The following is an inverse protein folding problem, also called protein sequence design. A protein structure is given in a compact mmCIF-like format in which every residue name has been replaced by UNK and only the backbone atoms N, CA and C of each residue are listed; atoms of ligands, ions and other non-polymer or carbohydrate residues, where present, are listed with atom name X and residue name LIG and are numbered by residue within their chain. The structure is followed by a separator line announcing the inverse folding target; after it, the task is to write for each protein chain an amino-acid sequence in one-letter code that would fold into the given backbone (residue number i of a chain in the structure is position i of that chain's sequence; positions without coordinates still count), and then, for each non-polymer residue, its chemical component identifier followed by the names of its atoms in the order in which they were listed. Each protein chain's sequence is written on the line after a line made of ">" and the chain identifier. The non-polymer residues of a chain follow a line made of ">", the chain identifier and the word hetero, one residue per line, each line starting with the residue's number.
data_IF_248851042997
#
_entry.id   IF_248851042997
#
_cell.length_a   1.000
_cell.length_b   1.000
_cell.length_c   1.000
_cell.angle_alpha   90.00
_cell.angle_beta   90.00
_cell.angle_gamma   90.00
#
_symmetry.space_group_name_H-M   'P 1'
#
loop_
_entity.id
_entity.type
_entity.pdbx_description
1 polymer ?
#
# COMPACT_ATOMS: atom_id res chain seq x y z
N UNK A 1 -44.88 -27.55 4.65
CA UNK A 1 -43.16 -27.54 5.26
C UNK A 1 -42.65 -29.07 5.56
N UNK A 2 -41.62 -29.45 4.97
CA UNK A 2 -40.31 -28.87 5.76
C UNK A 2 -39.32 -28.79 4.62
N UNK A 3 -38.32 -27.82 3.88
CA UNK A 3 -37.25 -28.76 3.01
C UNK A 3 -36.52 -29.52 3.84
N UNK A 4 -36.36 -30.94 3.06
CA UNK A 4 -35.74 -31.96 3.89
C UNK A 4 -34.15 -31.52 4.00
N UNK A 5 -34.12 -31.64 4.90
CA UNK A 5 -32.51 -31.26 6.05
C UNK A 5 -31.40 -31.28 5.01
N UNK A 6 -31.41 -32.43 3.95
CA UNK A 6 -30.16 -32.36 3.04
C UNK A 6 -30.25 -31.57 2.17
N UNK A 7 -31.45 -31.32 1.53
CA UNK A 7 -30.91 -30.21 0.66
C UNK A 7 -30.31 -28.29 1.08
N UNK A 8 -31.28 -28.16 2.72
CA UNK A 8 -30.60 -27.36 3.03
C UNK A 8 -29.43 -26.95 3.95
N UNK A 9 -28.31 -28.18 4.34
CA UNK A 9 -27.35 -28.63 4.00
C UNK A 9 -26.13 -28.53 2.70
N UNK A 10 -26.65 -28.82 1.60
CA UNK A 10 -26.19 -29.01 0.16
C UNK A 10 -26.26 -27.70 -0.08
N UNK A 11 -27.06 -26.64 0.36
CA UNK A 11 -27.28 -25.19 -0.29
C UNK A 11 -26.65 -24.57 0.78
N UNK A 12 -25.98 -24.62 2.05
CA UNK A 12 -25.43 -23.92 2.69
C UNK A 12 -23.74 -23.91 2.78
N UNK A 13 -23.24 -25.27 1.91
CA UNK A 13 -21.91 -25.62 1.88
C UNK A 13 -21.38 -25.21 0.19
N UNK A 14 -23.03 -25.28 -0.52
CA UNK A 14 -22.51 -24.41 -1.73
C UNK A 14 -22.43 -22.62 -1.82
N UNK A 15 -23.40 -22.37 -0.76
CA UNK A 15 -23.03 -20.63 -0.92
C UNK A 15 -21.39 -20.84 0.62
N UNK A 16 -21.11 -21.56 1.09
CA UNK A 16 -19.67 -21.15 2.28
C UNK A 16 -18.87 -21.60 1.18
N UNK A 17 -19.16 -22.37 -0.02
CA UNK A 17 -17.91 -22.56 -1.02
C UNK A 17 -17.45 -21.05 -1.89
N UNK A 18 -18.84 -20.74 -2.39
CA UNK A 18 -18.98 -19.63 -3.02
C UNK A 18 -18.60 -18.52 -2.42
N UNK A 19 -18.81 -18.03 -1.10
CA UNK A 19 -17.91 -17.45 -0.47
C UNK A 19 -16.41 -17.60 -0.21
N UNK A 20 -16.61 -18.58 -0.04
CA UNK A 20 -14.72 -18.43 0.79
C UNK A 20 -14.13 -17.96 -0.68
N UNK A 21 -14.64 -18.75 -2.00
CA UNK A 21 -13.57 -18.44 -3.22
C UNK A 21 -13.82 -16.61 -3.60
N UNK A 22 -14.81 -16.06 -3.46
CA UNK A 22 -14.80 -14.74 -3.62
C UNK A 22 -13.70 -13.81 -2.51
N UNK A 23 -14.01 -14.46 -1.77
CA UNK A 23 -13.15 -13.61 -0.61
C UNK A 23 -11.51 -13.77 -0.56
N UNK A 24 -11.00 -15.28 -1.34
CA UNK A 24 -9.73 -15.79 -1.67
C UNK A 24 -8.62 -15.22 -2.65
N UNK A 25 -9.61 -14.25 -3.90
CA UNK A 25 -8.65 -13.47 -5.09
C UNK A 25 -9.18 -12.35 -4.97
N UNK A 26 -9.34 -11.13 -4.11
CA UNK A 26 -9.08 -10.45 -3.83
C UNK A 26 -7.52 -10.01 -3.47
N UNK A 27 -6.54 -9.58 -4.21
CA UNK A 27 -5.49 -9.26 -4.17
C UNK A 27 -5.59 -7.78 -3.18
N UNK A 28 -4.91 -7.80 -2.15
CA UNK A 28 -5.22 -7.10 -0.93
C UNK A 28 -5.14 -5.85 -1.96
N UNK A 29 -6.30 -5.15 -1.76
CA UNK A 29 -6.29 -3.91 -2.23
C UNK A 29 -5.35 -2.79 -2.03
N UNK A 30 -4.71 -2.93 -0.80
CA UNK A 30 -3.36 -2.32 -0.27
C UNK A 30 -2.05 -2.32 -0.74
N UNK A 31 -1.94 -3.76 -1.29
CA UNK A 31 -0.79 -4.31 -2.17
C UNK A 31 -0.58 -3.77 -3.52
N UNK A 32 -1.90 -3.70 -4.21
CA UNK A 32 -1.82 -3.70 -5.30
C UNK A 32 -1.63 -1.79 -5.86
N UNK A 33 -2.01 -0.91 -4.57
CA UNK A 33 -1.74 0.52 -4.42
C UNK A 33 -0.28 0.85 -4.04
N UNK A 34 0.09 0.12 -3.05
CA UNK A 34 1.50 0.10 -2.45
C UNK A 34 2.13 0.06 -4.07
N UNK A 35 2.38 -1.54 -4.52
CA UNK A 35 2.60 -1.43 -5.59
C UNK A 35 2.85 -0.29 -7.33
N UNK A 36 1.72 0.53 -7.02
CA UNK A 36 1.24 1.71 -8.18
C UNK A 36 2.09 2.62 -7.62
N UNK A 37 1.42 3.05 -6.58
CA UNK A 37 2.56 4.03 -5.28
C UNK A 37 4.55 3.68 -5.64
N UNK A 38 4.59 2.53 -5.30
CA UNK A 38 6.04 2.44 -5.92
C UNK A 38 6.84 2.35 -7.12
N UNK A 39 5.79 2.02 -8.19
CA UNK A 39 6.29 2.41 -10.02
C UNK A 39 6.17 3.74 -10.12
N UNK A 40 5.24 4.71 -9.35
CA UNK A 40 5.72 6.07 -9.92
C UNK A 40 6.77 6.76 -9.43
N UNK A 41 7.07 6.27 -8.13
CA UNK A 41 8.44 6.93 -7.40
C UNK A 41 9.40 6.37 -8.11
N UNK A 42 9.22 5.14 -9.26
CA UNK A 42 10.44 4.20 -9.91
C UNK A 42 10.51 5.35 -11.43
N UNK A 43 9.14 5.40 -11.48
CA UNK A 43 9.16 6.42 -12.75
C UNK A 43 9.64 7.96 -12.74
N UNK A 44 9.49 8.27 -11.58
CA UNK A 44 9.89 9.91 -11.34
C UNK A 44 11.40 9.84 -11.07
N UNK A 45 11.80 9.02 -11.08
CA UNK A 45 13.36 8.99 -11.21
C UNK A 45 14.22 9.34 -12.23
N UNK A 46 14.54 10.84 -12.19
CA UNK A 46 15.37 11.47 -13.61
C UNK A 46 16.90 11.04 -13.77
N UNK A 47 17.60 10.77 -12.65
CA UNK A 47 18.98 10.31 -12.33
C UNK A 47 19.26 9.19 -11.74
N UNK A 48 20.26 7.97 -12.01
CA UNK A 48 20.96 6.64 -11.19
C UNK A 48 21.21 7.12 -9.75
N UNK A 49 21.19 6.09 -8.94
CA UNK A 49 21.29 6.79 -7.65
C UNK A 49 23.36 6.29 -7.89
N UNK A 50 23.56 6.23 -8.48
CA UNK A 50 25.17 5.73 -8.63
C UNK A 50 25.68 8.12 -8.79
N UNK A 51 25.38 8.48 -9.71
CA UNK A 51 25.29 9.28 -10.54
C UNK A 51 25.41 10.52 -9.27
N UNK A 52 24.54 10.60 -8.34
CA UNK A 52 24.36 11.24 -7.09
C UNK A 52 24.86 10.63 -5.69
N UNK A 53 26.02 9.86 -5.94
CA UNK A 53 27.00 9.35 -4.93
C UNK A 53 27.30 10.48 -3.92
N UNK A 54 27.73 11.64 -4.31
CA UNK A 54 28.04 12.82 -3.27
C UNK A 54 27.45 13.29 -3.00
N UNK A 55 25.96 13.37 -3.13
CA UNK A 55 25.09 14.28 -2.17
C UNK A 55 24.17 13.63 -1.45
N UNK A 56 24.52 11.65 -1.56
CA UNK A 56 23.91 10.61 -0.28
C UNK A 56 23.96 11.40 1.07
N UNK A 57 23.01 10.89 1.65
CA UNK A 57 23.50 11.30 3.24
C UNK A 57 22.36 9.96 3.82
N UNK A 58 22.45 9.25 5.00
CA UNK A 58 22.35 8.11 5.69
C UNK A 58 21.09 8.94 6.34
N UNK A 59 20.04 8.87 6.30
CA UNK A 59 18.52 8.94 6.93
C UNK A 59 18.54 8.77 8.19
N UNK A 60 19.12 7.63 9.00
CA UNK A 60 18.89 6.91 9.74
C UNK A 60 17.65 6.05 10.29
N UNK A 61 17.17 5.41 9.13
CA UNK A 61 15.92 4.48 8.79
C UNK A 61 15.80 3.79 10.31
N UNK A 62 14.92 4.16 11.18
CA UNK A 62 15.00 3.08 12.14
C UNK A 62 14.31 1.70 11.78
N UNK A 63 15.23 0.73 11.55
CA UNK A 63 14.40 -0.81 10.93
C UNK A 63 13.99 -1.63 11.98
N UNK A 64 14.41 -1.05 13.54
CA UNK A 64 13.81 -1.51 14.84
C UNK A 64 12.49 -1.62 15.19
N UNK A 65 11.85 -0.24 15.00
CA UNK A 65 10.84 0.21 14.77
C UNK A 65 9.66 -0.31 13.81
N UNK A 66 10.11 -0.93 12.89
CA UNK A 66 9.28 -1.66 11.74
C UNK A 66 9.91 -3.40 11.87
N UNK A 67 10.15 -4.15 12.95
CA UNK A 67 11.04 -5.13 13.25
C UNK A 67 9.52 -6.02 13.23
N UNK A 68 8.99 -6.72 12.58
CA UNK A 68 7.51 -7.66 12.58
C UNK A 68 7.61 -8.61 13.60
N UNK A 69 9.16 -8.94 13.97
CA UNK A 69 8.86 -9.97 15.68
C UNK A 69 8.74 -8.98 16.80
N UNK A 70 9.05 -7.45 17.03
CA UNK A 70 8.80 -6.79 17.95
C UNK A 70 7.42 -6.00 17.44
N UNK A 71 6.91 -5.94 17.07
CA UNK A 71 5.97 -4.82 16.33
C UNK A 71 4.49 -5.67 16.37
N UNK A 72 3.27 -5.36 17.33
CA UNK A 72 2.00 -5.67 17.40
C UNK A 72 1.37 -5.06 16.15
N UNK A 73 0.58 -5.50 15.23
CA UNK A 73 -0.31 -5.58 13.87
C UNK A 73 -0.55 -4.00 14.06
N UNK A 74 -1.58 -3.85 15.26
CA UNK A 74 -2.60 -2.44 15.51
C UNK A 74 -0.85 -1.75 15.67
N UNK A 75 -0.02 -1.41 15.93
CA UNK A 75 0.98 -0.39 15.91
C UNK A 75 1.72 -0.33 14.54
N UNK A 76 2.10 -1.50 13.86
CA UNK A 76 2.63 -1.51 12.55
C UNK A 76 1.74 -0.88 12.05
N UNK A 77 0.46 -0.66 11.29
CA UNK A 77 -0.64 -0.27 10.73
C UNK A 77 -0.53 1.35 10.90
N UNK A 78 -0.44 1.79 12.47
CA UNK A 78 -0.26 3.14 12.63
C UNK A 78 1.05 3.92 12.46
N UNK A 79 2.20 3.21 12.77
CA UNK A 79 3.17 3.67 12.19
C UNK A 79 3.35 3.92 10.49
N UNK A 80 2.85 3.03 9.92
CA UNK A 80 2.88 2.84 8.77
C UNK A 80 1.83 4.00 7.64
N UNK A 81 0.72 4.24 8.67
CA UNK A 81 -0.14 5.60 8.39
C UNK A 81 0.98 6.83 8.84
N UNK A 82 1.48 7.07 9.76
CA UNK A 82 2.11 7.91 10.06
C UNK A 82 3.02 8.27 8.85
N UNK A 83 3.58 7.32 8.60
CA UNK A 83 4.86 7.34 7.49
C UNK A 83 4.22 7.84 6.26
N UNK A 84 3.33 7.19 5.76
CA UNK A 84 2.08 7.58 4.56
C UNK A 84 2.03 9.12 4.52
N UNK A 85 1.48 9.34 5.78
CA UNK A 85 1.13 10.68 6.24
C UNK A 85 2.51 12.08 5.81
N UNK A 86 3.62 11.74 6.26
CA UNK A 86 5.12 12.43 5.61
C UNK A 86 5.79 12.31 4.57
N UNK A 87 5.05 11.08 3.88
CA UNK A 87 5.41 10.90 2.55
C UNK A 87 4.53 11.88 1.93
N UNK A 88 3.09 12.06 1.60
CA UNK A 88 2.10 12.81 1.20
C UNK A 88 2.72 14.18 1.33
N UNK A 89 3.05 14.52 3.00
CA UNK A 89 3.12 15.80 2.99
C UNK A 89 5.06 16.38 2.13
N UNK A 90 5.70 15.67 2.09
CA UNK A 90 6.67 16.11 1.59
C UNK A 90 6.64 16.04 0.08
N UNK A 91 5.61 15.53 -0.59
CA UNK A 91 5.67 15.46 -2.28
C UNK A 91 4.30 16.16 -2.53
N UNK A 92 3.36 16.11 -1.58
CA UNK A 92 2.42 16.69 -2.00
C UNK A 92 1.27 18.21 -1.54
N UNK A 93 2.18 18.72 -0.78
CA UNK A 93 2.03 19.85 -0.07
C UNK A 93 2.19 21.35 -0.95
N UNK A 94 3.82 21.36 -1.10
CA UNK A 94 4.20 22.36 -2.05
C UNK A 94 5.18 22.02 -3.29
N UNK A 95 3.90 21.51 -4.67
CA UNK A 95 4.37 21.15 -5.74
C UNK A 95 4.95 21.74 -6.98
N UNK A 96 4.83 23.43 -6.84
CA UNK A 96 4.68 24.52 -7.63
C UNK A 96 6.17 24.89 -7.97
N UNK A 97 7.10 24.21 -7.32
CA UNK A 97 8.38 24.46 -8.57
C UNK A 97 9.43 22.98 -8.37
N UNK A 98 8.76 22.10 -7.84
CA UNK A 98 9.43 20.68 -8.21
C UNK A 98 10.05 20.19 -9.58
N UNK A 99 11.14 19.85 -9.61
CA UNK A 99 11.72 19.26 -10.98
C UNK A 99 10.96 17.99 -11.34
N UNK A 100 10.11 17.85 -10.79
CA UNK A 100 9.38 16.28 -11.15
C UNK A 100 8.27 16.20 -11.91
N UNK A 101 7.86 15.25 -12.97
CA UNK A 101 6.84 15.48 -13.94
C UNK A 101 5.83 15.46 -12.88
N UNK A 102 4.58 16.71 -12.97
CA UNK A 102 3.54 17.10 -12.56
C UNK A 102 2.57 16.00 -12.77
N UNK A 103 2.52 15.22 -13.74
CA UNK A 103 1.25 14.20 -14.40
C UNK A 103 1.48 12.65 -13.10
N UNK A 104 2.60 12.75 -13.26
CA UNK A 104 3.17 11.80 -12.49
C UNK A 104 3.05 12.02 -10.41
N UNK A 105 3.36 13.17 -10.46
CA UNK A 105 3.27 13.85 -9.27
C UNK A 105 1.51 13.54 -8.54
N UNK A 106 0.88 14.11 -9.57
CA UNK A 106 -0.36 14.21 -9.13
C UNK A 106 -1.29 12.62 -8.96
N UNK A 107 -0.82 11.56 -9.57
CA UNK A 107 -0.78 10.45 -9.87
C UNK A 107 -0.53 9.94 -8.40
N UNK A 108 0.80 10.23 -7.86
CA UNK A 108 1.54 9.73 -6.78
C UNK A 108 0.59 10.17 -5.26
N UNK A 109 0.05 11.51 -5.38
CA UNK A 109 -0.47 12.14 -4.39
C UNK A 109 -1.96 11.55 -4.22
N UNK A 110 -2.21 11.34 -5.31
CA UNK A 110 -4.02 10.63 -5.53
C UNK A 110 -3.89 9.23 -4.70
N UNK A 111 -2.84 8.49 -5.46
CA UNK A 111 -2.92 7.07 -5.01
C UNK A 111 -2.14 6.59 -3.00
N UNK A 112 -1.72 8.25 -2.36
CA UNK A 112 -1.36 8.31 -1.05
C UNK A 112 -2.39 8.72 -0.20
N UNK A 113 -3.34 9.53 -0.88
CA UNK A 113 -4.64 10.21 -0.25
C UNK A 113 -6.18 9.09 -0.03
N UNK A 114 -5.71 8.03 -1.03
CA UNK A 114 -6.63 7.00 -0.59
C UNK A 114 -6.19 6.16 0.64
#
# INVERSE_FOLDING_TARGET
>A
MALPCSFSLALVMLSCHSLCCLACDLPDTHSLRNWRVLTLLGQMRRLSAGSCVNYTNDFAFPKEVFDVQRLQEAQALSVVHGMTQKVFHLFCTNTSSTPWNMTLLEELCSGLSE
#
